data_IF_305188345574
#
_entry.id   IF_305188345574
#
_cell.length_a   1.000
_cell.length_b   1.000
_cell.length_c   1.000
_cell.angle_alpha   90.00
_cell.angle_beta   90.00
_cell.angle_gamma   90.00
#
_symmetry.space_group_name_H-M   'P 1'
#
loop_
_entity.id
_entity.type
_entity.pdbx_description
1 polymer ?
#
# COMPACT_ATOMS: atom_id res chain seq x y z
N UNK A 1 7.04 -17.73 -5.78
CA UNK A 1 6.76 -16.38 -4.74
C UNK A 1 5.35 -16.04 -5.08
N UNK A 2 5.22 -15.68 -3.75
CA UNK A 2 3.89 -15.09 -3.85
C UNK A 2 4.08 -13.62 -3.87
N UNK A 3 4.18 -12.94 -5.28
CA UNK A 3 4.03 -11.92 -5.45
C UNK A 3 2.72 -11.03 -5.08
N UNK A 4 2.90 -9.77 -4.38
CA UNK A 4 1.96 -8.55 -3.97
C UNK A 4 1.02 -8.73 -5.24
N UNK A 5 -0.57 -8.78 -4.95
CA UNK A 5 -1.05 -8.92 -6.18
C UNK A 5 -1.26 -7.64 -5.63
N UNK A 6 -1.79 -6.70 -6.74
CA UNK A 6 -2.14 -5.45 -7.01
C UNK A 6 -3.71 -5.70 -7.43
N UNK A 7 -4.65 -5.14 -6.87
CA UNK A 7 -5.67 -4.83 -6.87
C UNK A 7 -5.81 -4.18 -8.71
N UNK A 8 -6.79 -4.99 -9.52
CA UNK A 8 -7.22 -4.69 -11.16
C UNK A 8 -7.64 -3.55 -11.32
N UNK A 9 -7.44 -2.19 -10.60
CA UNK A 9 -8.21 -1.41 -11.20
C UNK A 9 -7.13 0.06 -11.85
N UNK A 10 -7.43 0.60 -12.87
CA UNK A 10 -6.83 1.65 -13.52
C UNK A 10 -6.25 2.69 -12.51
N UNK A 11 -5.26 2.92 -12.84
CA UNK A 11 -4.16 4.38 -11.94
C UNK A 11 -5.08 5.56 -11.63
N UNK A 12 -6.07 5.68 -12.72
CA UNK A 12 -6.44 6.88 -11.94
C UNK A 12 -8.37 6.72 -11.48
N UNK A 13 -8.00 5.56 -10.61
CA UNK A 13 -9.25 5.06 -10.07
C UNK A 13 -9.00 5.93 -8.65
N UNK A 14 -10.07 6.60 -8.58
CA UNK A 14 -10.42 7.49 -7.40
C UNK A 14 -10.76 6.52 -6.34
N UNK A 15 -9.59 7.29 -4.90
CA UNK A 15 -9.42 7.06 -3.34
C UNK A 15 -10.93 6.36 -2.98
N UNK A 16 -11.57 5.08 -2.45
CA UNK A 16 -12.58 5.27 -1.85
C UNK A 16 -12.68 6.09 -0.76
N UNK A 17 -14.06 6.65 -0.04
CA UNK A 17 -14.00 7.60 1.04
C UNK A 17 -13.52 6.54 2.55
N UNK A 18 -13.66 5.39 2.57
CA UNK A 18 -13.35 4.75 3.60
C UNK A 18 -11.80 4.89 3.83
N UNK A 19 -11.22 5.00 2.80
CA UNK A 19 -9.52 5.39 2.95
C UNK A 19 -9.18 6.60 3.59
N UNK A 20 -10.21 7.68 3.43
CA UNK A 20 -9.77 8.78 4.27
C UNK A 20 -10.55 8.80 5.57
N UNK A 21 -9.35 9.58 6.58
CA UNK A 21 -9.64 9.30 8.35
C UNK A 21 -10.89 10.49 8.51
N UNK A 22 -11.50 10.49 9.63
CA UNK A 22 -12.69 11.58 9.71
C UNK A 22 -11.93 12.65 9.73
N UNK A 23 -10.74 13.64 9.22
CA UNK A 23 -9.85 14.28 9.15
C UNK A 23 -10.37 15.19 7.97
N UNK A 24 -10.32 14.26 7.01
CA UNK A 24 -10.51 14.10 5.44
C UNK A 24 -8.86 13.76 5.16
N UNK A 25 -8.21 13.51 6.18
CA UNK A 25 -6.60 12.96 5.57
C UNK A 25 -6.71 12.08 4.88
N UNK A 26 -5.85 10.92 4.24
CA UNK A 26 -6.07 9.83 3.18
C UNK A 26 -5.23 9.48 4.54
N UNK A 27 -6.06 8.07 4.64
CA UNK A 27 -5.14 6.90 5.51
C UNK A 27 -4.36 6.24 4.75
N UNK A 28 -3.08 6.36 4.80
CA UNK A 28 -2.42 5.39 4.09
C UNK A 28 -2.10 4.44 4.36
N UNK A 29 -2.31 3.79 5.85
CA UNK A 29 -2.49 1.86 5.92
C UNK A 29 -3.26 1.93 4.63
N UNK A 30 -4.45 2.25 4.89
CA UNK A 30 -6.06 1.52 4.92
C UNK A 30 -5.65 1.62 3.19
N UNK A 31 -4.98 3.27 2.39
CA UNK A 31 -4.80 2.75 0.96
C UNK A 31 -4.00 1.98 0.56
N UNK A 32 -3.19 1.35 1.31
CA UNK A 32 -1.69 0.36 0.86
C UNK A 32 -2.91 -0.76 0.83
N UNK A 33 -3.38 -1.33 2.18
CA UNK A 33 -3.70 -2.17 2.36
C UNK A 33 -5.52 -2.49 0.97
N UNK A 34 -5.83 -1.45 0.67
CA UNK A 34 -6.82 -1.30 -0.06
C UNK A 34 -6.24 -1.60 -1.82
N UNK A 35 -5.28 -1.26 -1.88
CA UNK A 35 -4.29 -1.38 -3.41
C UNK A 35 -3.83 -2.95 -3.66
N UNK A 36 -3.09 -3.37 -2.09
CA UNK A 36 -2.70 -4.68 -2.41
C UNK A 36 -3.20 -5.50 -0.74
N UNK A 37 -4.56 -5.93 -0.96
CA UNK A 37 -5.09 -6.81 0.37
C UNK A 37 -3.94 -8.13 0.78
N UNK A 38 -3.06 -8.38 -0.03
CA UNK A 38 -2.02 -8.65 0.83
C UNK A 38 -1.07 -8.46 1.85
N UNK A 39 -1.12 -7.27 1.18
CA UNK A 39 -0.01 -6.45 2.56
C UNK A 39 -0.46 -7.02 4.12
N UNK A 40 0.53 -7.47 5.18
CA UNK A 40 -0.10 -7.13 6.11
C UNK A 40 -0.56 -5.92 6.97
N UNK A 41 -0.84 -5.57 7.87
CA UNK A 41 -1.17 -4.33 8.67
C UNK A 41 -0.20 -3.46 9.03
N UNK A 42 1.20 -4.48 9.90
CA UNK A 42 2.47 -3.93 9.82
C UNK A 42 3.60 -3.53 8.78
N UNK A 43 3.07 -4.27 7.59
CA UNK A 43 3.93 -3.98 6.42
C UNK A 43 3.25 -2.55 5.52
N UNK A 44 2.14 -2.28 6.23
CA UNK A 44 1.19 -1.41 5.29
C UNK A 44 1.17 -0.08 5.68
N UNK A 45 1.82 -0.23 7.59
CA UNK A 45 1.47 1.25 8.67
C UNK A 45 3.50 1.39 7.91
N UNK A 46 4.42 0.77 7.96
CA UNK A 46 5.74 0.80 7.66
C UNK A 46 5.82 1.26 6.20
N UNK A 47 4.89 0.98 5.25
CA UNK A 47 5.24 2.02 3.82
C UNK A 47 4.41 3.27 3.96
N UNK A 48 3.25 3.23 4.61
CA UNK A 48 2.42 4.54 4.92
C UNK A 48 3.52 5.47 5.31
N UNK A 49 4.37 5.35 6.33
CA UNK A 49 5.53 5.96 7.01
C UNK A 49 6.42 6.59 6.25
N UNK A 50 6.75 5.38 5.40
CA UNK A 50 7.54 6.15 4.60
C UNK A 50 6.99 6.99 2.91
N UNK A 51 6.03 6.39 2.77
CA UNK A 51 4.84 7.56 1.91
C UNK A 51 5.20 8.77 2.43
N UNK A 52 4.48 8.89 3.34
CA UNK A 52 4.47 10.57 4.16
C UNK A 52 5.39 11.22 4.52
N UNK A 53 6.77 10.33 4.85
CA UNK A 53 7.79 11.06 4.97
C UNK A 53 8.59 11.44 3.81
N UNK A 54 8.28 10.55 2.69
CA UNK A 54 8.47 10.84 1.29
C UNK A 54 8.02 12.04 0.35
N UNK A 55 6.91 12.91 1.18
CA UNK A 55 6.34 13.63 0.53
C UNK A 55 5.17 13.18 -0.60
N UNK A 56 5.05 11.91 -0.49
CA UNK A 56 4.29 11.34 -1.69
C UNK A 56 2.76 11.67 -2.10
N UNK A 57 2.37 11.79 -2.94
CA UNK A 57 1.00 11.60 -3.45
C UNK A 57 0.18 10.24 -3.26
N UNK A 58 -0.70 10.49 -1.88
CA UNK A 58 -1.56 9.36 -1.82
C UNK A 58 -2.28 9.29 -3.48
N UNK A 59 -1.60 8.55 -4.40
CA UNK A 59 -2.60 8.08 -5.49
C UNK A 59 -2.44 6.66 -6.10
N UNK A 60 -2.67 6.16 -6.57
CA UNK A 60 -2.91 4.51 -6.89
C UNK A 60 -1.38 4.36 -7.69
N UNK A 61 -1.21 4.93 -8.75
CA UNK A 61 0.40 4.78 -9.27
C UNK A 61 1.52 4.85 -8.09
N UNK A 62 1.98 6.10 -7.69
CA UNK A 62 2.78 6.51 -6.58
C UNK A 62 2.58 5.12 -5.75
N UNK A 63 1.55 4.53 -4.96
CA UNK A 63 1.43 3.51 -3.60
C UNK A 63 1.17 2.43 -4.06
N UNK A 64 1.68 1.79 -5.60
CA UNK A 64 1.80 0.64 -6.72
C UNK A 64 3.35 0.97 -6.27
N UNK A 65 3.92 2.27 -6.86
CA UNK A 65 5.11 2.02 -6.91
C UNK A 65 5.96 1.97 -5.81
N UNK A 66 5.57 2.70 -4.71
CA UNK A 66 5.99 2.43 -3.13
C UNK A 66 6.30 1.21 -2.65
N UNK A 67 4.82 0.23 -2.43
CA UNK A 67 4.92 -1.08 -2.08
C UNK A 67 5.82 -2.05 -3.17
N UNK A 68 5.80 -2.10 -4.18
CA UNK A 68 6.80 -2.48 -5.47
C UNK A 68 8.76 -2.13 -5.07
N UNK A 69 8.89 -0.71 -4.68
CA UNK A 69 10.29 0.10 -4.24
C UNK A 69 10.59 -0.52 -3.05
N UNK A 70 9.81 -0.51 -1.94
CA UNK A 70 9.88 -0.55 -0.15
C UNK A 70 9.39 -1.92 0.42
N UNK A 71 8.32 -2.84 -0.22
CA UNK A 71 7.78 -4.08 0.14
C UNK A 71 8.99 -5.13 0.22
N UNK A 72 9.12 -6.06 1.39
CA UNK A 72 10.02 -6.86 1.31
C UNK A 72 9.47 -8.65 0.72
N UNK A 73 10.73 -8.76 -0.15
CA UNK A 73 9.42 -10.03 -1.13
C UNK A 73 9.23 -11.20 0.24
N UNK A 74 8.17 -11.54 0.81
CA UNK A 74 7.70 -12.36 1.69
C UNK A 74 8.48 -13.37 1.45
N UNK A 75 10.20 -13.23 1.53
CA UNK A 75 10.85 -14.64 1.62
C UNK A 75 10.06 -16.02 2.94
N UNK A 76 9.58 -16.88 2.49
CA UNK A 76 8.68 -17.73 3.09
C UNK A 76 10.16 -18.81 3.64
N UNK A 77 10.66 -17.98 4.77
CA UNK A 77 11.30 -18.70 5.81
C UNK A 77 10.67 -19.99 6.04
N UNK A 78 10.85 -21.59 5.48
CA UNK A 78 10.68 -22.49 5.57
C UNK A 78 10.43 -23.21 4.46
N UNK A 79 11.51 -24.20 4.67
CA UNK A 79 11.99 -25.35 4.49
C UNK A 79 13.18 -25.98 3.47
N UNK A 80 14.18 -26.26 3.69
CA UNK A 80 14.13 -27.31 3.50
C UNK A 80 15.58 -27.86 4.67
#
# INVERSE_FOLDING_TARGET
MPYLVFRNFPDNTPIPDDCYSCDGAPDWAALLEWICPELSPGEAERLATIGEASDIRPDVASLKRLIEEHARPQASQGSA
#
